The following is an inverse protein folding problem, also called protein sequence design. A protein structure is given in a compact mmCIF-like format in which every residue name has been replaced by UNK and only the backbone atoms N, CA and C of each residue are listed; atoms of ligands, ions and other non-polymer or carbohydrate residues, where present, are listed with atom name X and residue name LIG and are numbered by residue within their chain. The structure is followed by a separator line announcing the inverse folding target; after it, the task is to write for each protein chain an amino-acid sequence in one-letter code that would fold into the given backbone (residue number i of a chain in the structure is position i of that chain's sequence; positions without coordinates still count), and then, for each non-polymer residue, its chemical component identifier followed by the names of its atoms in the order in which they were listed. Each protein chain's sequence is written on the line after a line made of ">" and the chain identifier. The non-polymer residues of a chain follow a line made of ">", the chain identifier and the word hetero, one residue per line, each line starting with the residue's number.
data_IF_587193335808
#
_entry.id   IF_587193335808
#
_cell.length_a   1.000
_cell.length_b   1.000
_cell.length_c   1.000
_cell.angle_alpha   90.00
_cell.angle_beta   90.00
_cell.angle_gamma   90.00
#
_symmetry.space_group_name_H-M   'P 1'
#
loop_
_entity.id
_entity.type
_entity.pdbx_description
1 polymer ?
#
# COMPACT_ATOMS: atom_id res chain seq x y z
N UNK A 1 -9.46 -19.71 22.76
CA UNK A 1 -9.32 -18.27 23.22
C UNK A 1 -8.27 -17.84 23.08
N UNK A 2 -7.59 -17.15 22.12
CA UNK A 2 -6.48 -16.48 22.59
C UNK A 2 -6.69 -15.44 23.75
N UNK A 3 -5.68 -15.30 24.36
CA UNK A 3 -5.73 -14.12 25.55
C UNK A 3 -5.56 -12.70 24.48
N UNK A 4 -6.26 -11.97 25.28
CA UNK A 4 -5.75 -10.72 25.11
C UNK A 4 -4.76 -9.83 25.31
N UNK A 5 -3.72 -9.67 24.27
CA UNK A 5 -2.78 -9.44 24.07
C UNK A 5 -3.04 -7.89 24.77
N UNK A 6 -2.90 -7.10 26.02
CA UNK A 6 -2.92 -6.00 26.14
C UNK A 6 -1.51 -5.25 26.03
N UNK A 7 -1.64 -4.72 24.06
CA UNK A 7 -0.49 -3.38 23.58
C UNK A 7 0.01 -2.86 25.01
N UNK A 8 1.07 -2.32 25.04
CA UNK A 8 1.59 -1.70 26.06
C UNK A 8 0.80 -0.10 25.64
N UNK A 9 0.47 0.52 26.24
CA UNK A 9 -0.05 1.82 26.28
C UNK A 9 1.21 2.88 26.28
N UNK A 10 1.42 3.45 25.04
CA UNK A 10 2.52 4.76 25.08
C UNK A 10 2.12 5.80 25.49
N UNK A 11 3.10 6.33 26.59
CA UNK A 11 2.50 7.48 26.96
C UNK A 11 3.32 8.49 26.66
N UNK A 12 3.20 10.13 27.06
CA UNK A 12 4.56 10.94 26.26
C UNK A 12 4.59 11.71 25.14
N UNK A 13 5.78 12.19 24.99
CA UNK A 13 6.26 12.27 23.85
C UNK A 13 6.60 11.15 22.64
N UNK A 14 5.73 11.21 21.49
CA UNK A 14 5.59 10.21 20.39
C UNK A 14 7.76 9.64 20.29
N UNK A 15 8.13 8.50 20.36
CA UNK A 15 9.08 8.62 19.90
C UNK A 15 9.55 8.45 18.39
N UNK A 16 10.80 8.48 18.03
CA UNK A 16 11.12 8.29 16.13
C UNK A 16 10.98 6.80 15.80
N UNK A 17 10.15 6.86 14.92
CA UNK A 17 10.30 5.27 14.09
C UNK A 17 11.88 5.16 13.45
N UNK A 18 13.05 4.47 13.51
CA UNK A 18 14.33 4.43 12.26
C UNK A 18 14.18 3.22 11.98
N UNK A 19 14.49 3.04 10.43
CA UNK A 19 14.59 1.52 10.00
C UNK A 19 16.06 2.14 9.61
N UNK A 20 16.93 0.70 9.85
CA UNK A 20 18.36 0.61 9.64
C UNK A 20 18.35 -0.14 8.37
N UNK A 21 18.88 0.08 6.74
CA UNK A 21 19.32 -0.45 5.83
C UNK A 21 20.29 -1.54 5.62
N UNK A 22 20.30 -2.42 4.83
CA UNK A 22 21.64 -3.05 4.63
C UNK A 22 22.64 -2.10 3.55
N UNK A 23 22.30 -1.37 3.18
CA UNK A 23 23.25 0.15 2.16
C UNK A 23 23.60 0.90 3.60
N UNK A 24 23.40 0.33 4.46
CA UNK A 24 23.83 1.46 5.86
C UNK A 24 23.03 2.54 6.23
N UNK A 25 22.10 2.91 5.17
CA UNK A 25 21.55 4.11 5.54
C UNK A 25 20.19 3.90 6.78
N UNK A 26 19.70 5.02 7.42
CA UNK A 26 19.19 4.91 8.37
C UNK A 26 18.20 6.21 7.72
N UNK A 27 16.62 5.81 8.01
CA UNK A 27 15.31 6.66 7.95
C UNK A 27 14.25 6.78 9.30
N UNK A 28 14.86 7.98 9.38
CA UNK A 28 14.62 8.54 10.91
C UNK A 28 13.32 8.97 10.53
N UNK A 29 11.82 8.66 11.00
CA UNK A 29 10.68 9.20 11.07
C UNK A 29 10.45 9.78 12.05
N UNK A 30 9.51 11.04 12.20
CA UNK A 30 8.98 11.87 13.07
C UNK A 30 7.25 11.17 12.90
N UNK A 31 6.63 10.64 14.02
CA UNK A 31 5.17 10.01 13.99
C UNK A 31 4.71 11.37 14.50
N UNK A 32 3.27 11.15 13.69
CA UNK A 32 2.06 12.60 14.25
C UNK A 32 1.54 11.77 15.91
N UNK A 33 1.35 13.29 16.02
CA UNK A 33 0.73 12.42 17.67
C UNK A 33 -0.68 12.26 17.95
N UNK A 34 -0.86 11.00 17.70
CA UNK A 34 -1.75 10.52 17.49
C UNK A 34 -2.14 8.99 18.40
N UNK A 35 -3.84 8.68 17.92
CA UNK A 35 -3.86 7.47 18.99
C UNK A 35 -3.87 6.11 18.05
N UNK A 36 -3.63 6.31 16.80
CA UNK A 36 -3.36 5.32 15.91
C UNK A 36 -1.91 4.81 15.82
N UNK A 37 -1.22 6.36 15.82
CA UNK A 37 0.01 6.29 16.14
C UNK A 37 1.20 5.68 16.91
N UNK A 38 0.45 5.56 18.35
CA UNK A 38 0.65 5.52 19.16
C UNK A 38 0.61 3.74 19.17
N UNK A 39 -0.58 2.88 18.94
CA UNK A 39 -1.08 1.79 18.67
C UNK A 39 -0.59 1.04 17.66
N UNK A 40 0.02 1.77 16.32
CA UNK A 40 0.66 1.55 15.32
C UNK A 40 2.09 0.91 15.40
N UNK A 41 2.55 2.01 16.67
CA UNK A 41 4.22 1.34 17.41
C UNK A 41 4.27 0.76 17.78
N UNK A 42 3.42 0.43 19.17
CA UNK A 42 3.36 -0.62 19.79
C UNK A 42 3.12 -2.27 19.08
N UNK A 43 2.20 -2.19 18.06
CA UNK A 43 2.35 -3.73 17.00
C UNK A 43 3.55 -3.46 16.69
N UNK A 44 4.03 -2.73 15.85
CA UNK A 44 5.29 -2.90 15.24
C UNK A 44 6.87 -3.15 16.02
N UNK A 45 6.68 -2.63 17.64
CA UNK A 45 7.36 -2.83 18.56
C UNK A 45 7.29 -4.13 18.61
N UNK A 46 6.58 -5.54 18.31
CA UNK A 46 6.09 -6.76 18.32
C UNK A 46 7.13 -7.23 16.84
N UNK A 47 6.92 -6.58 15.79
CA UNK A 47 7.54 -7.23 14.71
C UNK A 47 8.82 -7.08 14.20
N UNK A 48 9.07 -8.34 13.73
CA UNK A 48 10.42 -8.52 13.02
C UNK A 48 11.07 -8.63 11.62
N UNK A 49 12.50 -7.88 11.35
CA UNK A 49 12.61 -7.61 9.89
C UNK A 49 12.72 -9.28 8.98
N UNK A 50 12.92 -10.45 10.07
CA UNK A 50 12.49 -11.53 9.10
C UNK A 50 11.09 -12.00 8.67
N UNK A 51 10.57 -11.17 9.53
CA UNK A 51 8.79 -11.31 9.03
C UNK A 51 8.42 -10.62 7.85
N UNK A 52 8.74 -9.75 7.52
CA UNK A 52 8.81 -9.18 6.37
C UNK A 52 8.13 -10.27 5.34
N UNK A 53 7.35 -9.75 4.17
CA UNK A 53 7.36 -10.71 2.57
C UNK A 53 8.65 -10.45 1.93
N UNK A 54 9.25 -11.52 1.96
CA UNK A 54 10.52 -11.87 1.05
C UNK A 54 10.15 -12.00 -0.67
N UNK A 55 10.85 -11.15 -1.61
CA UNK A 55 10.84 -10.91 -2.51
C UNK A 55 10.69 -9.89 -3.35
N UNK A 56 10.92 -9.68 -4.28
CA UNK A 56 10.67 -8.21 -5.16
C UNK A 56 9.18 -8.01 -5.75
N UNK A 57 8.34 -8.71 -4.95
CA UNK A 57 7.30 -8.05 -5.06
C UNK A 57 6.27 -7.05 -3.85
N UNK A 58 5.97 -6.72 -3.79
CA UNK A 58 5.25 -5.96 -2.59
C UNK A 58 6.31 -4.97 -1.69
N UNK A 59 7.19 -5.13 -1.94
CA UNK A 59 8.23 -4.79 -0.75
C UNK A 59 8.12 -3.16 -1.55
N UNK A 60 8.69 -2.80 -2.54
CA UNK A 60 9.19 -2.21 -3.69
C UNK A 60 8.42 -1.65 -4.72
N UNK A 61 7.99 -0.66 -4.99
CA UNK A 61 7.45 0.14 -6.02
C UNK A 61 7.81 1.00 -6.68
N UNK A 62 7.99 0.96 -8.04
CA UNK A 62 8.57 2.15 -8.93
C UNK A 62 10.24 1.94 -9.09
N UNK A 63 10.76 0.71 -8.60
CA UNK A 63 12.25 0.68 -8.48
C UNK A 63 12.65 -0.18 -9.54
N UNK A 64 11.43 -0.94 -10.39
CA UNK A 64 11.65 -1.96 -11.28
C UNK A 64 12.50 -1.56 -12.67
N UNK A 65 13.69 -2.86 -13.24
CA UNK A 65 13.76 -2.59 -14.09
C UNK A 65 13.27 -3.32 -15.42
N UNK A 66 13.28 -3.15 -16.19
CA UNK A 66 12.21 -3.98 -17.41
C UNK A 66 12.23 -5.41 -18.09
N UNK A 67 13.72 -6.19 -16.71
CA UNK A 67 13.28 -7.32 -16.46
C UNK A 67 12.71 -7.71 -15.32
N UNK A 68 12.66 -7.14 -14.51
CA UNK A 68 11.73 -7.60 -13.44
C UNK A 68 10.27 -7.23 -13.81
N UNK A 69 9.94 -6.39 -14.55
CA UNK A 69 8.68 -6.42 -15.35
C UNK A 69 8.51 -7.03 -15.88
N UNK A 70 9.26 -8.10 -16.76
CA UNK A 70 9.08 -9.00 -17.84
C UNK A 70 9.12 -10.55 -17.21
N UNK A 71 9.37 -10.17 -15.66
CA UNK A 71 9.52 -11.72 -15.17
C UNK A 71 8.14 -11.51 -14.36
N UNK A 72 7.64 -10.57 -13.87
CA UNK A 72 6.56 -10.12 -13.18
C UNK A 72 5.57 -10.69 -13.51
N UNK A 73 5.25 -10.33 -15.31
CA UNK A 73 4.34 -10.53 -16.43
C UNK A 73 4.13 -12.49 -16.67
N UNK A 74 5.28 -12.56 -16.50
CA UNK A 74 5.37 -14.16 -16.78
C UNK A 74 4.76 -14.67 -15.72
N UNK A 75 5.10 -14.54 -14.35
CA UNK A 75 4.83 -15.29 -13.23
C UNK A 75 2.87 -14.92 -13.04
N UNK A 76 3.02 -13.80 -13.66
CA UNK A 76 1.08 -13.23 -13.29
C UNK A 76 0.73 -14.26 -14.61
N UNK A 77 1.19 -14.52 -15.73
CA UNK A 77 0.77 -15.54 -16.94
C UNK A 77 0.00 -16.66 -15.98
N UNK A 78 1.43 -17.27 -15.28
CA UNK A 78 1.65 -18.92 -15.00
C UNK A 78 0.27 -19.07 -13.87
N UNK A 79 0.16 -17.94 -12.99
CA UNK A 79 -0.63 -17.66 -11.65
C UNK A 79 -2.11 -17.65 -12.22
N UNK A 80 -2.28 -17.02 -13.48
CA UNK A 80 -3.63 -16.76 -13.72
C UNK A 80 -4.06 -18.24 -14.26
N UNK A 81 -3.14 -18.95 -15.23
CA UNK A 81 -2.76 -20.19 -15.95
C UNK A 81 -3.24 -21.19 -14.42
N UNK A 82 -3.13 -21.16 -13.93
CA UNK A 82 -3.02 -22.17 -12.78
C UNK A 82 -4.52 -22.37 -12.14
N UNK A 83 -5.07 -20.64 -11.49
CA UNK A 83 -5.94 -20.38 -11.26
C UNK A 83 -7.38 -20.62 -12.61
N UNK A 84 -7.16 -20.66 -13.67
CA UNK A 84 -7.83 -21.30 -14.39
C UNK A 84 -8.63 -20.08 -15.71
N UNK A 85 -7.87 -18.83 -15.23
CA UNK A 85 -8.39 -17.38 -15.22
C UNK A 85 -7.74 -17.38 -16.98
N UNK A 86 -8.62 -16.25 -17.98
CA UNK A 86 -8.39 -15.87 -19.16
C UNK A 86 -7.35 -14.75 -18.53
N UNK A 87 -5.71 -14.36 -19.35
CA UNK A 87 -5.26 -13.49 -19.56
C UNK A 87 -5.38 -12.91 -20.78
N UNK A 88 -6.08 -11.67 -20.97
CA UNK A 88 -5.46 -10.72 -22.09
C UNK A 88 -4.24 -10.30 -22.30
N UNK A 89 -3.67 -10.08 -23.56
CA UNK A 89 -2.46 -9.77 -23.09
C UNK A 89 -1.87 -8.06 -22.50
N UNK A 90 -1.18 -8.24 -21.89
CA UNK A 90 -0.68 -6.86 -20.94
C UNK A 90 0.42 -6.01 -21.58
N UNK A 91 -0.13 -4.96 -22.48
CA UNK A 91 0.70 -4.20 -22.92
C UNK A 91 -0.20 -2.65 -22.69
N UNK A 92 1.08 -1.94 -23.35
CA UNK A 92 0.84 0.32 -23.16
C UNK A 92 -0.52 0.53 -23.13
N UNK A 93 -1.28 -0.28 -23.90
CA UNK A 93 -2.92 0.13 -24.28
C UNK A 93 -3.82 -0.47 -23.27
N UNK A 94 -3.62 -1.70 -22.70
CA UNK A 94 -4.53 -2.52 -22.66
C UNK A 94 -4.26 -2.69 -21.18
N UNK A 95 -2.92 -2.61 -20.48
CA UNK A 95 -2.48 -3.27 -19.38
C UNK A 95 -3.49 -2.88 -17.98
N UNK A 96 -4.02 -1.83 -17.64
CA UNK A 96 -4.62 -1.57 -16.54
C UNK A 96 -6.10 -2.13 -16.81
N UNK A 97 -6.90 -2.15 -17.81
CA UNK A 97 -8.00 -2.67 -17.87
C UNK A 97 -7.85 -4.26 -17.68
N UNK A 98 -6.67 -4.98 -17.99
CA UNK A 98 -6.47 -6.53 -17.99
C UNK A 98 -6.41 -6.53 -16.16
N UNK A 99 -5.66 -5.50 -15.84
CA UNK A 99 -4.92 -6.16 -14.50
C UNK A 99 -6.39 -5.78 -13.19
N UNK A 100 -7.12 -4.72 -13.91
CA UNK A 100 -8.52 -4.31 -13.40
C UNK A 100 -8.97 -5.59 -13.05
N UNK A 101 -9.35 -6.05 -14.36
CA UNK A 101 -10.20 -7.61 -14.67
C UNK A 101 -9.67 -8.90 -13.48
N UNK A 102 -8.70 -9.19 -13.62
CA UNK A 102 -7.74 -10.04 -12.57
C UNK A 102 -7.97 -9.74 -10.83
N UNK A 103 -8.25 -8.74 -10.83
CA UNK A 103 -7.93 -8.34 -9.35
C UNK A 103 -9.41 -8.73 -8.77
N UNK A 104 -10.49 -8.50 -10.12
CA UNK A 104 -11.78 -8.55 -9.35
C UNK A 104 -11.90 -10.34 -8.95
N UNK A 105 -11.09 -11.02 -9.39
CA UNK A 105 -11.35 -12.89 -9.67
C UNK A 105 -10.63 -13.09 -8.18
N UNK A 106 -9.47 -12.29 -7.25
CA UNK A 106 -9.45 -12.64 -5.72
C UNK A 106 -10.39 -12.48 -4.94
N UNK A 107 -11.27 -11.33 -4.89
CA UNK A 107 -12.13 -11.00 -3.47
C UNK A 107 -13.30 -12.07 -4.25
N UNK A 108 -13.34 -13.01 -5.17
CA UNK A 108 -14.55 -13.98 -5.99
C UNK A 108 -13.83 -15.16 -5.44
N UNK A 109 -12.72 -15.65 -5.65
CA UNK A 109 -11.96 -16.68 -5.52
C UNK A 109 -11.75 -17.00 -3.86
N UNK A 110 -11.74 -16.50 -3.17
CA UNK A 110 -12.22 -16.18 -1.52
C UNK A 110 -13.53 -16.49 -1.24
N UNK A 111 -14.33 -15.68 -2.10
CA UNK A 111 -15.81 -16.30 -1.78
C UNK A 111 -16.90 -17.11 -1.78
N UNK A 112 -16.52 -17.53 -3.42
CA UNK A 112 -17.05 -18.69 -3.93
C UNK A 112 -16.31 -19.88 -4.20
N UNK A 113 -15.16 -20.14 -3.88
CA UNK A 113 -14.23 -21.72 -4.57
C UNK A 113 -12.83 -20.73 -4.02
N UNK A 114 -12.92 -20.76 -1.97
CA UNK A 114 -11.58 -21.09 -1.09
C UNK A 114 -11.44 -22.47 -1.67
N UNK A 115 -10.10 -22.31 -2.08
CA UNK A 115 -9.90 -24.45 -2.29
C UNK A 115 -7.93 -24.11 -1.57
N UNK A 116 -8.11 -24.30 -0.50
CA UNK A 116 -6.78 -24.26 0.36
C UNK A 116 -5.91 -24.27 -0.23
N UNK A 117 -4.99 -25.19 -1.17
CA UNK A 117 -4.23 -25.81 -2.01
C UNK A 117 -3.96 -25.09 -3.05
N UNK A 118 -4.83 -23.78 -3.46
CA UNK A 118 -4.13 -23.10 -4.66
C UNK A 118 -4.58 -21.47 -3.75
N UNK A 119 -4.07 -21.18 -2.68
CA UNK A 119 -4.11 -20.07 -1.76
C UNK A 119 -3.30 -19.23 -2.31
N UNK A 120 -1.53 -20.18 -1.98
CA UNK A 120 -0.73 -19.28 -2.38
C UNK A 120 -0.36 -18.79 -3.84
N UNK A 121 -0.85 -20.02 -4.50
CA UNK A 121 -0.93 -19.25 -6.18
C UNK A 121 -1.58 -18.15 -6.45
N UNK A 122 -2.89 -17.54 -5.57
CA UNK A 122 -4.02 -16.66 -5.60
C UNK A 122 -3.13 -15.19 -5.49
N UNK A 123 -2.88 -15.73 -3.99
CA UNK A 123 -1.53 -14.76 -2.96
C UNK A 123 -0.59 -13.75 -3.91
N UNK A 124 0.49 -15.07 -4.56
CA UNK A 124 1.22 -14.72 -5.80
C UNK A 124 0.91 -13.90 -6.70
N UNK A 125 -0.43 -14.44 -7.13
CA UNK A 125 -1.15 -13.42 -8.23
C UNK A 125 -1.62 -12.29 -8.03
N UNK A 126 -2.10 -12.23 -6.48
CA UNK A 126 -2.71 -10.56 -6.40
C UNK A 126 -1.05 -9.17 -5.79
N UNK A 127 -0.03 -10.22 -5.58
CA UNK A 127 1.07 -9.73 -5.21
C UNK A 127 1.45 -9.14 -6.55
N UNK A 128 1.09 -9.77 -7.94
CA UNK A 128 1.85 -9.58 -9.13
C UNK A 128 1.10 -8.24 -9.54
N UNK A 129 -0.37 -8.71 -9.68
CA UNK A 129 -1.22 -7.23 -9.95
C UNK A 129 -0.77 -5.94 -9.13
N UNK A 130 -0.68 -5.93 -7.72
CA UNK A 130 -0.70 -4.76 -7.36
C UNK A 130 0.78 -4.16 -7.82
N UNK A 131 1.84 -4.93 -7.80
CA UNK A 131 2.87 -4.60 -8.30
C UNK A 131 3.07 -4.06 -9.56
N UNK A 132 3.12 -4.84 -10.79
CA UNK A 132 2.58 -4.89 -11.83
C UNK A 132 1.67 -3.26 -11.99
N UNK A 133 0.91 -2.59 -11.92
CA UNK A 133 0.02 -1.99 -11.69
C UNK A 133 0.61 -0.31 -11.14
N UNK A 134 1.86 -0.64 -10.02
CA UNK A 134 2.76 0.63 -9.66
C UNK A 134 3.60 0.75 -10.91
N UNK A 135 4.20 -0.83 -11.33
CA UNK A 135 5.82 -0.16 -12.23
C UNK A 135 4.84 0.60 -13.81
N UNK A 136 3.85 -0.68 -14.55
CA UNK A 136 2.97 0.22 -15.47
C UNK A 136 2.73 1.72 -15.44
N UNK A 137 2.16 1.86 -14.14
CA UNK A 137 1.68 3.13 -13.95
C UNK A 137 2.84 4.35 -13.87
N UNK A 138 4.05 3.88 -13.80
CA UNK A 138 4.99 4.77 -13.85
C UNK A 138 5.44 4.99 -15.29
N UNK A 139 5.77 3.39 -16.30
CA UNK A 139 6.07 3.46 -17.37
C UNK A 139 5.26 3.93 -18.32
N UNK A 140 4.52 3.99 -18.21
CA UNK A 140 3.11 4.47 -19.19
C UNK A 140 2.57 5.47 -18.60
N UNK A 141 2.68 5.40 -17.77
CA UNK A 141 1.42 6.68 -17.89
C UNK A 141 2.44 8.12 -17.03
N UNK A 142 3.78 7.86 -16.52
CA UNK A 142 4.76 8.70 -15.83
C UNK A 142 4.34 9.28 -14.19
N UNK A 143 3.70 8.37 -13.61
CA UNK A 143 3.29 8.60 -12.21
C UNK A 143 4.66 8.56 -11.18
N UNK A 144 5.73 8.24 -11.34
CA UNK A 144 6.55 8.74 -10.49
C UNK A 144 6.53 8.63 -9.02
N UNK A 145 5.86 7.26 -9.43
CA UNK A 145 5.17 6.59 -7.73
C UNK A 145 6.39 5.45 -7.07
N UNK A 146 7.29 5.63 -6.08
CA UNK A 146 8.33 5.46 -5.35
C UNK A 146 7.78 4.87 -3.94
N UNK A 147 7.30 3.35 -3.88
CA UNK A 147 7.15 3.26 -2.19
C UNK A 147 7.69 1.95 -1.78
N UNK A 148 7.90 2.23 -0.48
CA UNK A 148 9.02 0.81 0.24
C UNK A 148 8.05 0.25 1.32
N UNK A 149 7.28 -0.97 1.44
CA UNK A 149 6.34 -1.32 2.36
C UNK A 149 7.19 -2.06 3.33
N UNK A 150 6.91 -2.15 4.55
CA UNK A 150 7.24 -2.84 5.40
C UNK A 150 5.86 -3.91 5.94
N UNK A 151 5.80 -4.65 4.74
CA UNK A 151 4.49 -5.68 4.61
C UNK A 151 4.36 -7.20 5.89
N UNK A 152 3.68 -7.06 6.46
CA UNK A 152 3.20 -8.53 7.03
C UNK A 152 1.93 -9.15 7.40
N UNK A 153 1.37 -8.84 5.72
CA UNK A 153 0.12 -9.06 5.93
C UNK A 153 -0.14 -10.77 5.54
N UNK A 154 1.28 -11.41 4.83
CA UNK A 154 1.41 -12.88 4.39
C UNK A 154 1.18 -13.30 6.28
N UNK A 155 1.59 -13.04 7.38
CA UNK A 155 1.43 -14.14 8.19
C UNK A 155 0.09 -13.47 9.14
N UNK A 156 -0.51 -14.90 9.53
CA UNK A 156 -1.95 -14.76 10.36
C UNK A 156 -1.80 -14.50 11.14
N UNK A 157 -1.45 -14.99 12.18
CA UNK A 157 -0.52 -14.08 13.67
C UNK A 157 -0.68 -12.44 13.52
N UNK A 158 0.01 -12.11 12.58
CA UNK A 158 0.16 -10.61 12.33
C UNK A 158 -1.10 -10.15 12.01
N UNK A 159 -1.95 -11.01 11.11
CA UNK A 159 -3.06 -9.88 10.09
C UNK A 159 -4.02 -9.98 11.38
N UNK A 160 -4.11 -10.77 12.61
CA UNK A 160 -5.48 -10.96 13.27
C UNK A 160 -5.10 -9.74 14.57
N UNK A 161 -3.70 -8.96 14.34
CA UNK A 161 -3.45 -8.22 15.41
C UNK A 161 -3.75 -6.60 15.07
N UNK A 162 -5.09 -6.54 14.75
CA UNK A 162 -5.62 -5.41 14.06
C UNK A 162 -6.06 -3.99 15.22
N UNK A 163 -5.37 -3.13 14.88
CA UNK A 163 -6.06 -1.85 15.76
C UNK A 163 -7.00 -0.84 15.03
N UNK A 164 -7.87 -0.52 15.53
CA UNK A 164 -9.62 0.25 15.34
C UNK A 164 -8.80 2.08 15.23
N UNK A 165 -9.14 2.41 13.69
CA UNK A 165 -8.73 3.92 13.50
C UNK A 165 -9.74 5.07 14.04
N UNK A 166 -9.76 5.96 15.45
CA UNK A 166 -10.65 6.44 16.12
C UNK A 166 -11.55 7.53 14.84
N UNK A 167 -13.10 7.29 15.24
CA UNK A 167 -13.79 8.01 14.19
C UNK A 167 -12.77 9.81 13.93
N UNK A 168 -12.71 10.21 15.23
CA UNK A 168 -11.93 11.77 15.46
C UNK A 168 -10.76 11.98 14.22
N UNK A 169 -10.32 10.74 14.62
CA UNK A 169 -8.71 10.61 13.69
C UNK A 169 -8.98 10.52 12.08
N UNK A 170 -10.02 9.92 11.43
CA UNK A 170 -10.04 9.78 9.78
C UNK A 170 -9.57 11.22 8.99
N UNK A 171 -9.86 11.99 9.78
CA UNK A 171 -9.56 13.19 8.77
C UNK A 171 -8.00 13.50 8.95
N UNK A 172 -7.63 12.53 9.12
CA UNK A 172 -5.57 11.98 8.61
C UNK A 172 -5.53 10.83 8.06
N UNK A 173 -6.54 10.53 6.80
CA UNK A 173 -6.54 10.03 5.53
C UNK A 173 -6.00 11.32 4.45
N UNK A 174 -5.37 11.00 3.93
CA UNK A 174 -4.14 11.75 2.82
C UNK A 174 -4.36 10.83 1.58
N UNK A 175 -4.63 11.14 0.38
CA UNK A 175 -4.24 10.51 -1.09
C UNK A 175 -3.12 11.24 -1.49
N UNK A 176 -2.55 11.76 -0.88
CA UNK A 176 -1.22 12.61 -1.27
C UNK A 176 0.10 11.70 -0.70
N UNK A 177 0.52 11.46 -1.77
CA UNK A 177 1.61 10.41 -1.73
C UNK A 177 3.42 11.21 -1.71
N UNK A 178 3.33 11.95 -0.73
CA UNK A 178 4.11 12.60 -1.04
C UNK A 178 5.77 12.17 -0.54
N UNK A 179 6.63 12.51 -1.07
CA UNK A 179 8.37 12.20 -0.26
C UNK A 179 8.74 12.56 1.10
N UNK A 180 8.86 11.22 1.65
CA UNK A 180 9.45 10.82 3.04
C UNK A 180 7.87 11.12 3.99
N UNK A 181 7.11 10.43 3.56
CA UNK A 181 6.07 10.23 3.87
C UNK A 181 5.81 8.84 4.37
N UNK A 182 4.89 8.82 5.81
CA UNK A 182 5.18 7.24 6.37
C UNK A 182 3.53 7.12 7.07
N UNK A 183 3.05 5.80 5.93
CA UNK A 183 1.44 6.01 5.79
C UNK A 183 1.00 4.08 6.58
N UNK A 184 0.24 4.11 7.14
CA UNK A 184 -0.78 3.13 7.35
C UNK A 184 -0.53 2.24 5.41
N UNK A 185 -0.32 1.06 5.76
CA UNK A 185 -1.00 0.11 4.08
C UNK A 185 -2.32 -0.23 4.61
N UNK A 186 -2.97 -0.09 3.37
CA UNK A 186 -3.82 -1.01 3.23
C UNK A 186 -4.11 -2.34 3.20
N UNK A 187 -5.45 -3.05 4.93
CA UNK A 187 -4.91 -4.15 4.85
C UNK A 187 -6.47 -4.74 4.22
N UNK A 188 -7.52 -4.79 3.80
CA UNK A 188 -8.60 -5.52 3.38
C UNK A 188 -8.42 -5.80 2.17
N UNK A 189 -9.25 -7.25 2.03
CA UNK A 189 -9.15 -7.71 0.63
C UNK A 189 -10.44 -7.39 -0.03
N UNK A 190 -10.00 -6.11 -1.08
CA UNK A 190 -10.98 -6.01 -1.77
C UNK A 190 -10.28 -4.08 -2.48
N UNK A 191 -10.80 -3.38 -2.57
CA UNK A 191 -10.16 -2.21 -3.21
C UNK A 191 -10.50 -1.01 -2.25
N UNK A 192 -9.17 0.09 -2.34
CA UNK A 192 -9.18 1.49 -1.63
C UNK A 192 -9.70 2.50 -2.67
N UNK A 193 -9.81 3.38 -2.45
CA UNK A 193 -10.89 4.42 -3.54
C UNK A 193 -9.51 5.36 -4.08
N UNK A 194 -8.53 5.40 -3.55
CA UNK A 194 -7.27 5.66 -4.45
C UNK A 194 -6.79 5.12 -5.26
N UNK A 195 -6.57 3.31 -4.98
CA UNK A 195 -6.59 2.48 -5.81
C UNK A 195 -7.14 2.39 -7.04
N UNK A 196 -8.96 2.32 -6.59
CA UNK A 196 -9.88 2.57 -7.68
C UNK A 196 -9.41 3.58 -8.77
N UNK A 197 -9.69 4.74 -8.10
CA UNK A 197 -9.20 6.20 -8.78
C UNK A 197 -8.12 6.11 -9.78
N UNK A 198 -6.87 5.63 -9.06
CA UNK A 198 -5.36 5.36 -10.24
C UNK A 198 -5.46 4.50 -11.03
N UNK A 199 -5.96 3.17 -10.54
CA UNK A 199 -6.61 2.05 -11.69
C UNK A 199 -7.76 2.82 -12.59
N UNK A 200 -8.27 4.09 -12.50
CA UNK A 200 -9.59 3.95 -13.14
C UNK A 200 -10.85 2.79 -13.64
N UNK A 201 -10.46 2.43 -12.28
CA UNK A 201 -11.71 1.03 -12.10
C UNK A 201 -13.17 1.61 -11.63
N UNK A 202 -13.71 1.14 -13.31
CA UNK A 202 -15.50 1.43 -13.56
C UNK A 202 -15.62 -0.43 -13.03
N UNK A 203 -15.05 -0.84 -13.20
CA UNK A 203 -15.41 -2.82 -12.96
C UNK A 203 -15.62 -2.98 -12.20
N UNK A 204 -15.17 -2.62 -11.05
CA UNK A 204 -14.95 -2.96 -9.51
C UNK A 204 -16.39 -2.98 -8.97
N UNK A 205 -17.18 -4.21 -8.58
CA UNK A 205 -18.20 -4.19 -7.80
C UNK A 205 -18.32 -3.44 -6.28
N UNK A 206 -19.03 -2.87 -6.42
CA UNK A 206 -19.34 -2.24 -5.03
C UNK A 206 -19.05 -2.81 -3.48
N UNK A 207 -19.82 -3.93 -3.58
CA UNK A 207 -19.26 -4.76 -2.20
C UNK A 207 -17.76 -5.40 -2.12
N UNK A 208 -17.39 -4.82 -3.08
CA UNK A 208 -15.03 -5.01 -3.13
C UNK A 208 -14.69 -3.72 -2.45
N UNK A 209 -15.30 -2.80 -2.56
CA UNK A 209 -14.80 -1.30 -2.42
C UNK A 209 -14.98 -1.69 -0.72
N UNK A 210 -13.74 -1.19 0.16
CA UNK A 210 -13.69 -0.84 1.34
C UNK A 210 -12.72 0.25 1.96
N UNK A 211 -13.28 0.94 2.44
CA UNK A 211 -13.08 2.67 3.38
C UNK A 211 -12.19 1.94 4.50
N UNK A 212 -10.98 1.76 4.90
CA UNK A 212 -9.94 1.38 5.73
C UNK A 212 -10.14 2.43 7.11
N UNK A 213 -10.93 1.21 8.29
CA UNK A 213 -11.03 1.74 9.37
C UNK A 213 -9.94 0.76 10.79
N UNK A 214 -9.05 -0.22 9.90
CA UNK A 214 -8.68 -1.04 10.86
C UNK A 214 -7.24 -1.07 10.17
N UNK A 215 -6.26 -1.49 11.02
CA UNK A 215 -4.86 -1.27 10.37
C UNK A 215 -4.10 -2.17 11.38
N UNK A 216 -2.77 -3.15 10.88
CA UNK A 216 -2.20 -3.53 11.78
C UNK A 216 -0.99 -2.86 11.72
N UNK A 217 0.40 -4.01 11.37
CA UNK A 217 1.87 -3.31 11.88
C UNK A 217 2.17 -2.59 10.46
N UNK A 218 1.92 -3.38 9.34
CA UNK A 218 2.43 -2.78 7.92
C UNK A 218 2.21 -1.40 7.68
N UNK A 219 3.01 -0.98 6.54
CA UNK A 219 3.09 0.39 6.68
C UNK A 219 3.96 0.65 5.03
N UNK A 220 3.31 1.82 4.39
CA UNK A 220 4.23 2.17 3.36
C UNK A 220 5.08 3.96 3.43
N UNK A 221 6.55 3.55 3.10
CA UNK A 221 7.61 4.95 3.08
C UNK A 221 6.78 5.01 1.69
N UNK A 222 7.20 6.73 1.62
CA UNK A 222 6.57 6.66 0.65
C UNK A 222 7.98 7.76 0.38
N UNK A 223 8.29 7.47 -1.29
CA UNK A 223 9.71 8.20 -1.72
C UNK A 223 9.35 9.25 -3.32
N UNK A 224 8.32 9.08 -3.66
CA UNK A 224 7.13 9.83 -4.89
C UNK A 224 7.84 11.15 -4.91
N UNK A 225 7.73 11.45 -5.96
CA UNK A 225 7.37 13.08 -6.37
C UNK A 225 6.32 13.82 -6.11
N UNK A 226 6.25 15.32 -5.60
CA UNK A 226 5.43 15.63 -5.04
C UNK A 226 4.04 16.22 -6.51
N UNK A 227 2.88 15.75 -6.44
CA UNK A 227 1.48 15.88 -7.39
C UNK A 227 1.16 16.84 -7.47
N UNK A 228 0.91 17.81 -8.27
CA UNK A 228 -0.39 18.66 -8.59
C UNK A 228 -1.67 18.43 -7.71
N UNK A 229 -1.95 18.81 -6.75
CA UNK A 229 -3.12 17.96 -5.73
C UNK A 229 -4.14 18.72 -6.50
N UNK A 230 -4.80 20.21 -6.32
CA UNK A 230 -5.91 20.52 -7.14
C UNK A 230 -6.09 20.30 -7.76
N UNK A 231 -5.49 19.57 -9.21
CA UNK A 231 -5.86 18.73 -10.23
C UNK A 231 -6.24 17.70 -9.93
N UNK A 232 -5.32 17.22 -9.08
CA UNK A 232 -5.89 15.72 -8.86
C UNK A 232 -7.02 15.38 -7.81
N UNK A 233 -7.37 16.69 -7.12
CA UNK A 233 -8.44 15.96 -6.10
C UNK A 233 -10.08 16.39 -7.01
N UNK A 234 -9.63 17.26 -8.30
CA UNK A 234 -10.50 17.87 -9.35
C UNK A 234 -11.05 16.12 -9.69
N UNK A 235 -10.07 15.82 -10.11
CA UNK A 235 -9.99 14.33 -11.54
C UNK A 235 -10.82 13.21 -10.23
N UNK A 236 -10.43 13.00 -8.96
CA UNK A 236 -10.56 12.30 -7.87
C UNK A 236 -12.34 12.37 -7.73
N UNK A 237 -12.73 13.86 -7.26
CA UNK A 237 -14.39 13.91 -7.38
C UNK A 237 -15.24 13.80 -8.91
N UNK A 238 -14.16 14.04 -9.48
CA UNK A 238 -15.15 13.64 -11.02
C UNK A 238 -15.00 11.90 -10.78
N UNK A 239 -13.73 11.52 -10.96
CA UNK A 239 -14.35 9.71 -10.79
C UNK A 239 -15.33 8.97 -9.61
N UNK A 240 -15.13 10.00 -8.43
CA UNK A 240 -15.79 9.36 -7.46
C UNK A 240 -17.50 9.49 -7.90
N UNK A 241 -17.83 11.03 -8.34
CA UNK A 241 -19.13 11.22 -9.24
C UNK A 241 -19.66 10.28 -10.56
N UNK A 242 -18.79 10.12 -11.57
CA UNK A 242 -18.79 8.89 -12.63
C UNK A 242 -18.79 7.83 -11.76
N UNK A 243 -18.47 7.17 -10.94
CA UNK A 243 -18.40 5.82 -10.27
C UNK A 243 -19.81 5.37 -9.94
N UNK A 244 -20.44 6.87 -9.61
CA UNK A 244 -21.83 6.19 -8.91
C UNK A 244 -21.97 6.72 -7.37
N UNK A 245 -20.93 7.85 -6.97
CA UNK A 245 -21.06 8.71 -5.73
C UNK A 245 -21.36 8.02 -4.95
N UNK A 246 -22.19 8.86 -3.75
CA UNK A 246 -22.84 7.97 -2.07
C UNK A 246 -23.30 6.73 -2.83
N UNK A 247 -23.90 6.57 -3.80
CA UNK A 247 -24.66 4.91 -4.37
C UNK A 247 -23.70 4.04 -4.55
N UNK A 248 -22.46 4.55 -4.95
CA UNK A 248 -21.24 3.31 -4.79
C UNK A 248 -20.75 3.23 -3.70
N UNK A 249 -20.39 4.19 -2.82
CA UNK A 249 -19.01 4.31 -1.99
C UNK A 249 -19.77 4.17 -0.81
N UNK A 250 -21.08 4.62 -0.41
CA UNK A 250 -21.67 4.78 0.76
C UNK A 250 -21.00 6.28 1.52
N UNK A 251 -20.57 6.75 0.95
CA UNK A 251 -20.10 7.87 1.15
C UNK A 251 -20.07 8.92 0.12
N UNK A 252 -20.42 10.40 0.81
CA UNK A 252 -20.17 11.30 -0.01
C UNK A 252 -18.67 11.95 0.07
N UNK A 253 -17.75 12.52 -1.36
CA UNK A 253 -16.71 12.95 -1.53
C UNK A 253 -15.88 13.49 -0.47
N UNK A 254 -16.42 14.32 -0.04
CA UNK A 254 -15.75 15.28 1.42
C UNK A 254 -15.75 14.39 2.93
N UNK A 255 -16.84 13.28 2.77
CA UNK A 255 -16.71 12.32 3.86
C UNK A 255 -15.18 12.08 4.58
N UNK A 256 -14.71 12.29 5.44
CA UNK A 256 -13.54 11.83 5.97
C UNK A 256 -13.70 9.99 6.07
N UNK A 257 -14.16 9.43 6.17
CA UNK A 257 -14.44 8.11 6.80
C UNK A 257 -14.53 7.18 5.04
N UNK A 258 -14.56 8.10 3.80
CA UNK A 258 -13.86 7.57 2.61
C UNK A 258 -12.83 6.95 2.26
N UNK A 259 -11.96 7.91 3.25
CA UNK A 259 -10.41 7.22 3.31
C UNK A 259 -9.99 7.44 2.03
N UNK A 260 -9.81 8.15 1.70
CA UNK A 260 -9.42 8.57 -0.25
C UNK A 260 -8.45 8.27 -0.32
N UNK A 261 -7.44 7.72 0.78
CA UNK A 261 -5.79 7.88 0.38
C UNK A 261 -5.67 6.70 1.58
N UNK A 262 -4.47 7.02 2.04
CA UNK A 262 -3.83 6.30 3.48
C UNK A 262 -4.13 7.55 4.79
N UNK A 263 -3.86 6.12 5.81
CA UNK A 263 -3.51 6.90 6.64
C UNK A 263 -2.27 7.65 7.06
N UNK A 264 -1.76 9.21 7.57
CA UNK A 264 -0.56 9.28 7.84
C UNK A 264 0.04 9.15 8.65
N UNK A 265 0.59 8.63 9.17
CA UNK A 265 1.32 8.04 10.51
C UNK A 265 2.83 8.95 11.23
N UNK A 266 3.17 9.60 9.78
CA UNK A 266 4.41 10.74 10.26
C UNK A 266 4.92 10.86 8.67
N UNK A 267 5.95 11.47 8.93
CA UNK A 267 6.97 12.10 8.14
C UNK A 267 8.63 11.94 8.40
N UNK A 268 9.48 11.97 7.45
CA UNK A 268 10.83 11.83 7.62
C UNK A 268 11.14 12.81 8.66
N UNK A 269 12.17 12.72 9.44
CA UNK A 269 12.50 13.44 10.13
C UNK A 269 13.35 15.01 9.30
N UNK A 270 13.88 14.73 8.41
CA UNK A 270 14.95 15.57 7.46
C UNK A 270 14.58 15.81 6.47
N UNK A 271 13.22 15.96 6.13
CA UNK A 271 12.73 16.31 4.48
C UNK A 271 13.34 17.61 3.97
N UNK A 272 13.63 18.31 4.66
CA UNK A 272 14.56 19.60 3.77
C UNK A 272 15.61 18.94 3.38
N UNK A 273 16.46 18.15 3.56
CA UNK A 273 18.08 17.26 3.19
C UNK A 273 17.58 16.95 2.06
N UNK A 274 16.47 16.97 1.53
CA UNK A 274 15.92 15.87 0.40
C UNK A 274 14.59 16.98 -0.83
N UNK A 275 15.18 17.84 0.00
CA UNK A 275 14.23 19.27 -0.71
C UNK A 275 15.18 19.20 -2.46
N UNK A 276 16.93 18.96 -3.03
CA UNK A 276 16.87 18.61 -3.96
C UNK A 276 16.65 17.66 -4.75
N UNK A 277 16.00 17.46 -5.68
CA UNK A 277 15.86 16.72 -6.67
C UNK A 277 16.71 15.46 -6.90
N UNK A 278 18.00 15.87 -7.02
CA UNK A 278 19.44 14.70 -7.20
C UNK A 278 19.32 13.72 -5.94
N UNK A 279 19.08 14.46 -4.84
CA UNK A 279 19.37 13.91 -3.48
C UNK A 279 18.14 12.95 -3.33
N UNK A 280 16.84 13.21 -3.91
CA UNK A 280 15.87 12.27 -3.72
C UNK A 280 16.20 11.18 -4.10
N UNK A 281 16.76 11.34 -5.60
CA UNK A 281 16.89 10.23 -6.50
C UNK A 281 18.09 9.55 -6.04
N UNK A 282 19.10 9.78 -6.08
CA UNK A 282 20.27 9.08 -5.12
C UNK A 282 20.06 8.28 -3.94
N UNK A 283 18.92 8.92 -2.92
CA UNK A 283 18.20 8.07 -1.87
C UNK A 283 17.94 6.64 -2.32
N UNK A 284 16.58 6.81 -3.87
CA UNK A 284 15.60 6.00 -4.28
C UNK A 284 17.09 5.07 -5.00
N UNK A 285 18.07 5.54 -5.46
CA UNK A 285 18.65 4.38 -6.29
C UNK A 285 19.43 3.79 -4.75
N UNK A 286 19.91 3.90 -3.52
CA UNK A 286 20.38 3.42 -3.04
C UNK A 286 19.47 2.45 -2.11
N UNK A 287 17.97 2.86 -1.95
CA UNK A 287 16.65 1.83 -1.89
C UNK A 287 16.78 0.91 -2.58
N UNK A 288 16.75 1.19 -4.24
CA UNK A 288 16.14 0.04 -5.13
C UNK A 288 16.74 -1.65 -4.69
N UNK A 289 18.03 -1.46 -3.85
CA UNK A 289 18.68 -3.00 -3.94
C UNK A 289 18.86 -2.92 -2.04
N UNK A 290 18.35 -2.16 -1.18
CA UNK A 290 18.12 -2.46 0.16
C UNK A 290 17.62 -3.30 0.57
N UNK A 291 18.05 -3.97 2.14
CA UNK A 291 16.95 -5.31 2.32
C UNK A 291 16.72 -4.48 3.80
N UNK A 292 15.97 -4.56 4.29
CA UNK A 292 15.64 -3.68 6.00
C UNK A 292 16.12 -4.98 6.66
N UNK A 293 17.02 -4.15 7.64
CA UNK A 293 17.89 -4.83 8.63
C UNK A 293 16.86 -4.78 10.05
N UNK A 294 17.04 -3.73 10.39
CA UNK A 294 16.31 -3.65 11.50
C UNK A 294 15.31 -2.34 12.08
N UNK A 295 14.71 -2.22 12.75
CA UNK A 295 14.34 -1.08 13.28
C UNK A 295 13.78 -0.55 14.81
N UNK A 296 14.45 0.71 14.97
CA UNK A 296 14.42 1.05 16.34
C UNK A 296 13.12 2.02 16.64
N UNK A 297 12.59 2.10 18.12
CA UNK A 297 11.93 3.00 18.92
C UNK A 297 12.56 4.13 19.30
N UNK A 298 12.91 4.75 19.31
CA UNK A 298 14.17 6.06 19.98
C UNK A 298 13.17 7.06 20.29
#
# INVERSE_FOLDING_TARGET
>A
MAGASTLPHITGRLPTFEVLMSTGLRLRYRLNDTQTARTWLALMAQMRPEWLVRGDLNHRHGFAQTAQILDALARLQRTARQLGLALEPVDASGWQTTLNRLHLNFPEFFRQRYVPELYDTAHEMNLAIHWLEYELGNVYSGRRQHLFNLDFNHLPEVYRLMGQIPAEEMHHFSPELRFGNLHLHYVYVGRHFLEMFDAQDYLCPADHFKAQHDFNATCGLVFSEPEDWPARDAAMRQFHARRGGWRFFGYEYDDPRLARGFFKLGELHDTAEYADPDRREALRSALSGADVLSWNLV
#
